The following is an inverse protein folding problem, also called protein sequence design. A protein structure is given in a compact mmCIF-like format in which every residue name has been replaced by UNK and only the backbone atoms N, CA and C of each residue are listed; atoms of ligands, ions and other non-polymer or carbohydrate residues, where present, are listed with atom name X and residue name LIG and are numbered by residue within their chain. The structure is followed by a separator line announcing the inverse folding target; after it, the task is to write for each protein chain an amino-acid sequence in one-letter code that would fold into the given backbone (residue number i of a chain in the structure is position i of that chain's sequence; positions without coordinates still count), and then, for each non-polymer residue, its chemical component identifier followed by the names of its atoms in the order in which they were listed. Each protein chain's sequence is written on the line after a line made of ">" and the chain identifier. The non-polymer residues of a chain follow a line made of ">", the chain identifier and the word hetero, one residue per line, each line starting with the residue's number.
data_IF_250814741204
#
_entry.id   IF_250814741204
#
_cell.length_a   1.000
_cell.length_b   1.000
_cell.length_c   1.000
_cell.angle_alpha   90.00
_cell.angle_beta   90.00
_cell.angle_gamma   90.00
#
_symmetry.space_group_name_H-M   'P 1'
#
loop_
_entity.id
_entity.type
_entity.pdbx_description
1 polymer ?
#
# COMPACT_ATOMS: atom_id res chain seq x y z
N UNK A 1 16.23 14.52 -12.29
CA UNK A 1 15.05 13.59 -11.46
C UNK A 1 14.96 14.71 -10.45
N UNK A 2 13.37 14.41 -9.62
CA UNK A 2 12.64 14.80 -9.15
C UNK A 2 12.43 13.64 -7.71
N UNK A 3 13.03 14.24 -6.74
CA UNK A 3 12.80 13.09 -5.48
C UNK A 3 11.41 13.39 -5.08
N UNK A 4 10.95 12.52 -4.68
CA UNK A 4 9.51 12.67 -4.00
C UNK A 4 9.90 11.62 -2.97
N UNK A 5 8.94 12.21 -1.83
CA UNK A 5 8.71 11.74 -1.13
C UNK A 5 7.21 10.82 -0.49
N UNK A 6 7.40 9.69 -0.83
CA UNK A 6 6.03 8.70 -0.56
C UNK A 6 5.41 8.38 0.51
N UNK A 7 4.63 8.86 0.99
CA UNK A 7 3.55 8.63 2.01
C UNK A 7 2.95 7.63 2.33
N UNK A 8 2.33 7.69 1.07
CA UNK A 8 1.24 6.38 0.93
C UNK A 8 1.13 5.72 -0.08
N UNK A 9 1.05 4.55 -0.21
CA UNK A 9 0.90 3.78 -1.77
C UNK A 9 -0.65 2.83 -1.17
N UNK A 10 -1.42 3.18 -2.16
CA UNK A 10 -2.47 2.02 -3.00
C UNK A 10 -2.68 0.97 -3.34
N UNK A 11 -2.95 -0.01 -2.57
CA UNK A 11 -2.97 -1.14 -3.18
C UNK A 11 -4.13 -1.94 -2.94
N UNK A 12 -4.37 -2.53 -4.58
CA UNK A 12 -6.13 -3.05 -4.67
C UNK A 12 -6.27 -4.34 -3.36
N UNK A 13 -7.37 -4.36 -2.75
CA UNK A 13 -7.83 -5.16 -1.62
C UNK A 13 -8.04 -6.75 -2.21
N UNK A 14 -8.25 -6.38 -3.78
CA UNK A 14 -8.39 -7.94 -4.26
C UNK A 14 -8.07 -9.09 -3.92
N UNK A 15 -8.88 -10.24 -4.26
CA UNK A 15 -8.70 -11.82 -3.82
C UNK A 15 -6.55 -12.27 -4.10
N UNK A 16 -5.78 -11.26 -4.46
CA UNK A 16 -4.67 -11.49 -4.95
C UNK A 16 -3.32 -10.90 -4.48
N UNK A 17 -3.85 -10.02 -3.44
CA UNK A 17 -3.04 -9.03 -2.97
C UNK A 17 -1.98 -9.60 -2.17
N UNK A 18 -2.42 -10.60 -1.52
CA UNK A 18 -1.60 -11.50 -0.50
C UNK A 18 -0.48 -12.31 -1.23
N UNK A 19 -0.54 -12.40 -2.41
CA UNK A 19 -0.13 -13.14 -3.37
C UNK A 19 0.74 -12.08 -4.47
N UNK A 20 0.59 -11.22 -4.83
CA UNK A 20 1.09 -10.44 -5.83
C UNK A 20 2.07 -9.55 -4.97
N UNK A 21 1.49 -9.05 -3.91
CA UNK A 21 2.55 -7.85 -3.09
C UNK A 21 3.18 -8.57 -1.93
N UNK A 22 3.25 -9.81 -1.69
CA UNK A 22 4.15 -10.78 -0.41
C UNK A 22 5.32 -10.61 -0.54
N UNK A 23 6.45 -10.42 -1.14
CA UNK A 23 7.53 -10.30 -1.21
C UNK A 23 7.84 -8.58 -1.09
N UNK A 24 6.89 -7.68 -1.67
CA UNK A 24 6.89 -6.41 -1.44
C UNK A 24 6.75 -6.13 -0.26
N UNK A 25 5.65 -6.35 0.77
CA UNK A 25 5.24 -6.24 1.98
C UNK A 25 6.62 -7.12 2.81
N UNK A 26 7.37 -8.03 2.69
CA UNK A 26 8.28 -8.34 3.59
C UNK A 26 9.19 -7.57 3.23
N UNK A 27 9.87 -7.06 2.02
CA UNK A 27 11.51 -6.38 1.82
C UNK A 27 10.72 -4.69 2.70
N UNK A 28 9.48 -4.09 2.54
CA UNK A 28 9.19 -3.11 3.51
C UNK A 28 8.96 -3.30 5.24
N UNK A 29 9.10 -4.76 5.30
CA UNK A 29 8.39 -5.37 7.04
C UNK A 29 7.38 -4.03 7.03
N UNK A 30 6.04 -4.54 5.93
CA UNK A 30 4.70 -4.03 6.36
C UNK A 30 4.21 -5.28 7.03
N UNK A 31 3.55 -5.34 7.58
CA UNK A 31 1.90 -5.95 8.45
C UNK A 31 1.03 -5.43 8.07
N UNK A 32 -0.19 -6.47 8.73
CA UNK A 32 -1.27 -5.95 8.14
C UNK A 32 -1.82 -4.77 9.70
N UNK A 33 -1.24 -4.40 10.65
CA UNK A 33 -0.78 -3.00 11.05
C UNK A 33 -0.91 -1.82 10.24
N UNK A 34 0.18 -2.04 9.32
CA UNK A 34 0.30 -0.82 8.70
C UNK A 34 -0.31 -0.69 7.60
N UNK A 35 -1.44 -1.51 7.17
CA UNK A 35 -2.53 -1.25 6.38
C UNK A 35 -3.63 -0.71 6.87
N UNK A 36 -4.13 0.35 5.95
CA UNK A 36 -5.48 0.64 6.31
C UNK A 36 -6.49 0.60 4.85
N UNK A 37 -7.73 0.46 5.36
CA UNK A 37 -8.75 -0.04 4.37
C UNK A 37 -9.00 1.31 3.35
N UNK A 38 -8.87 1.23 2.48
CA UNK A 38 -8.89 2.30 1.72
C UNK A 38 -10.45 2.62 1.47
N UNK A 39 -10.66 3.95 2.12
CA UNK A 39 -12.80 4.30 1.43
C UNK A 39 -12.50 5.23 0.69
N UNK A 40 -12.76 5.28 -0.15
CA UNK A 40 -12.95 6.27 -1.30
C UNK A 40 -13.02 7.70 -1.04
N UNK A 41 -13.63 8.55 0.03
CA UNK A 41 -12.89 9.82 -0.01
C UNK A 41 -11.57 10.44 0.81
N UNK A 42 -11.01 9.57 0.69
CA UNK A 42 -9.58 9.89 1.27
C UNK A 42 -8.16 10.18 0.12
N UNK A 43 -8.97 10.08 -0.81
CA UNK A 43 -8.51 10.74 -2.12
C UNK A 43 -7.85 12.36 -2.48
N UNK A 44 -8.91 13.03 -2.32
CA UNK A 44 -8.65 14.06 -1.59
C UNK A 44 -7.14 14.82 -1.46
N UNK A 45 -6.44 15.07 -2.68
CA UNK A 45 -4.92 15.67 -2.59
C UNK A 45 -4.71 16.64 -3.56
#
# INVERSE_FOLDING_TARGET
>A
MANFEVRRVLVDSGSSVDIMYARTFEILQLTERNLTPYVGSDLQG
#
